data_IF_674520791748
#
_entry.id   IF_674520791748
#
_cell.length_a   1.000
_cell.length_b   1.000
_cell.length_c   1.000
_cell.angle_alpha   90.00
_cell.angle_beta   90.00
_cell.angle_gamma   90.00
#
_symmetry.space_group_name_H-M   'P 1'
#
loop_
_entity.id
_entity.type
_entity.pdbx_description
1 polymer ?
#
# COMPACT_ATOMS: atom_id res chain seq x y z
N UNK A 1 25.94 2.92 -24.26
CA UNK A 1 25.40 1.85 -23.88
C UNK A 1 25.24 1.55 -22.35
N UNK A 2 24.20 2.17 -21.62
CA UNK A 2 24.01 2.53 -20.59
C UNK A 2 23.27 1.94 -19.86
N UNK A 3 23.94 0.39 -19.31
CA UNK A 3 23.26 -0.57 -18.20
C UNK A 3 22.78 0.38 -17.11
N UNK A 4 21.21 0.72 -17.45
CA UNK A 4 20.29 1.39 -16.04
C UNK A 4 19.83 -0.06 -15.75
N UNK A 5 20.59 -0.96 -14.92
CA UNK A 5 20.38 -1.31 -13.65
C UNK A 5 19.20 -0.36 -13.27
N UNK A 6 17.93 -0.09 -13.50
CA UNK A 6 16.76 -0.15 -12.76
C UNK A 6 16.51 -1.77 -12.01
N UNK A 7 17.08 -1.42 -11.08
CA UNK A 7 16.83 -2.25 -9.92
C UNK A 7 15.46 -2.16 -9.60
N UNK A 8 14.31 -2.33 -10.07
CA UNK A 8 12.98 -2.64 -9.96
C UNK A 8 12.86 -2.95 -8.78
N UNK A 9 12.67 -1.81 -8.30
CA UNK A 9 12.08 -1.62 -6.67
C UNK A 9 10.68 -2.28 -6.57
N UNK A 10 10.62 -3.46 -6.87
CA UNK A 10 9.33 -4.51 -6.87
C UNK A 10 8.36 -4.04 -5.23
N UNK A 11 7.16 -4.08 -5.08
CA UNK A 11 6.64 -3.25 -4.09
C UNK A 11 6.48 -2.46 -3.73
N UNK A 12 5.54 -2.36 -2.48
CA UNK A 12 5.66 -0.84 -1.96
C UNK A 12 4.26 -0.11 -1.78
N UNK A 13 4.56 0.98 -1.41
CA UNK A 13 3.26 2.01 -1.76
C UNK A 13 2.53 2.32 -3.45
N UNK A 14 2.12 1.38 -4.26
CA UNK A 14 2.40 1.66 -5.47
C UNK A 14 0.71 1.42 -5.79
N UNK A 15 -0.76 0.74 -5.05
CA UNK A 15 -1.86 0.46 -5.56
C UNK A 15 -1.57 -0.67 -6.03
N UNK A 16 -0.60 -2.09 -6.00
CA UNK A 16 -0.74 -3.16 -6.32
C UNK A 16 -1.86 -4.15 -6.03
N UNK A 17 -2.14 -3.52 -4.66
CA UNK A 17 -3.09 -4.10 -3.58
C UNK A 17 -4.39 -4.26 -4.65
N UNK A 18 -4.80 -3.86 -5.02
CA UNK A 18 -5.80 -3.66 -6.34
C UNK A 18 -5.78 -5.07 -6.89
N UNK A 19 -4.89 -5.08 -7.36
CA UNK A 19 -4.94 -6.83 -8.06
C UNK A 19 -4.49 -8.18 -7.16
N UNK A 20 -4.60 -7.91 -5.87
CA UNK A 20 -4.05 -8.47 -5.02
C UNK A 20 -4.74 -9.67 -3.87
N UNK A 21 -6.18 -9.05 -4.35
CA UNK A 21 -7.26 -9.06 -2.68
C UNK A 21 -7.68 -10.88 -2.68
N UNK A 22 -7.32 -11.84 -3.24
CA UNK A 22 -7.56 -13.05 -3.80
C UNK A 22 -6.40 -13.59 -2.36
N UNK A 23 -5.29 -12.90 -2.48
CA UNK A 23 -4.50 -13.42 -1.71
C UNK A 23 -4.23 -14.12 -0.40
N UNK A 24 -4.34 -15.12 0.30
CA UNK A 24 -4.45 -15.26 1.64
C UNK A 24 -5.03 -14.04 2.54
N UNK A 25 -3.10 -13.24 2.82
CA UNK A 25 -2.73 -12.13 3.42
C UNK A 25 -3.61 -11.20 3.19
N UNK A 26 -4.20 -10.89 2.23
CA UNK A 26 -5.23 -9.85 2.06
C UNK A 26 -6.44 -10.25 2.76
N UNK A 27 -7.11 -10.83 3.20
CA UNK A 27 -7.67 -11.46 2.80
C UNK A 27 -9.31 -10.64 4.13
N UNK A 28 -10.23 -10.36 3.41
CA UNK A 28 -11.22 -8.98 4.47
C UNK A 28 -10.86 -7.69 4.11
N UNK A 29 -10.09 -7.66 2.87
CA UNK A 29 -9.76 -6.15 1.91
C UNK A 29 -10.82 -5.76 1.62
N UNK A 30 -11.56 -6.51 0.52
CA UNK A 30 -11.98 -6.53 -0.73
C UNK A 30 -13.46 -5.59 -0.09
N UNK A 31 -14.05 -5.43 0.76
CA UNK A 31 -15.12 -4.53 1.39
C UNK A 31 -14.25 -3.18 1.79
N UNK A 32 -13.58 -2.83 2.45
CA UNK A 32 -12.37 -1.72 2.64
C UNK A 32 -12.02 -1.18 0.82
N UNK A 33 -11.65 -2.17 0.12
CA UNK A 33 -11.32 -1.73 -1.14
C UNK A 33 -12.43 -0.72 -2.11
N UNK A 34 -13.69 -1.61 -1.71
CA UNK A 34 -14.87 -1.01 -2.72
C UNK A 34 -15.72 0.07 -1.26
N UNK A 35 -15.42 0.53 -0.46
CA UNK A 35 -15.30 1.85 -0.24
C UNK A 35 -14.69 3.00 -0.44
N UNK A 36 -13.19 2.43 -0.76
CA UNK A 36 -12.29 3.40 -1.60
C UNK A 36 -12.81 3.44 -3.01
N UNK A 37 -12.80 3.19 -3.65
CA UNK A 37 -13.64 3.10 -4.85
C UNK A 37 -14.61 4.00 -5.64
N UNK A 38 -15.90 4.09 -4.11
CA UNK A 38 -16.95 4.90 -4.60
C UNK A 38 -16.15 6.29 -3.93
N UNK A 39 -15.27 6.49 -2.85
CA UNK A 39 -14.56 8.06 -2.80
C UNK A 39 -13.76 8.08 -3.94
N UNK A 40 -12.55 7.58 -4.48
CA UNK A 40 -11.73 7.87 -5.54
C UNK A 40 -12.43 8.32 -6.88
N UNK A 41 -13.82 7.26 -7.09
CA UNK A 41 -14.59 7.72 -7.97
C UNK A 41 -15.09 9.27 -7.95
N UNK A 42 -15.46 9.54 -7.09
CA UNK A 42 -15.90 11.03 -6.40
C UNK A 42 -15.00 12.20 -6.56
N UNK A 43 -13.66 11.67 -6.59
CA UNK A 43 -12.59 12.66 -6.45
C UNK A 43 -11.84 12.71 -7.60
N UNK A 44 -11.93 11.61 -8.54
CA UNK A 44 -11.54 11.67 -10.01
C UNK A 44 -12.24 12.38 -10.62
N UNK A 45 -13.52 12.73 -10.64
CA UNK A 45 -14.46 13.65 -11.18
C UNK A 45 -13.40 15.59 -11.42
N UNK A 46 -13.30 15.54 -10.39
CA UNK A 46 -12.11 16.96 -10.11
C UNK A 46 -11.19 16.71 -10.26
N UNK A 47 -10.18 15.54 -9.84
CA UNK A 47 -8.52 15.29 -10.14
C UNK A 47 -8.44 13.72 -10.29
N UNK A 48 -7.69 13.44 -11.66
CA UNK A 48 -7.73 12.13 -11.34
C UNK A 48 -6.42 11.90 -10.29
N UNK A 49 -6.61 10.69 -9.38
CA UNK A 49 -5.64 10.21 -8.60
C UNK A 49 -5.47 8.96 -8.59
N UNK A 50 -4.17 8.59 -8.20
CA UNK A 50 -3.69 6.97 -7.95
C UNK A 50 -4.04 6.01 -7.23
N UNK A 51 -4.83 4.97 -7.45
CA UNK A 51 -4.91 4.00 -6.05
C UNK A 51 -3.54 4.14 -4.75
N UNK A 52 -2.57 4.47 -5.07
CA UNK A 52 -1.39 4.12 -4.07
C UNK A 52 -1.44 5.51 -2.81
N UNK A 53 -2.23 6.69 -3.83
CA UNK A 53 -2.49 8.20 -2.91
C UNK A 53 -3.42 8.16 -2.40
N UNK A 54 -4.87 7.09 -3.16
CA UNK A 54 -6.14 7.15 -2.21
C UNK A 54 -5.68 6.26 -0.80
N UNK A 55 -5.07 5.24 -1.23
CA UNK A 55 -4.68 4.67 0.62
C UNK A 55 -3.91 4.99 1.07
N UNK A 56 -3.26 5.56 0.71
CA UNK A 56 -2.23 6.34 1.54
C UNK A 56 -2.55 7.38 2.50
N UNK A 57 -3.34 8.10 1.68
CA UNK A 57 -4.15 9.33 2.29
C UNK A 57 -5.43 8.94 3.57
N UNK A 58 -5.99 7.69 2.88
CA UNK A 58 -7.64 7.15 3.55
C UNK A 58 -6.61 6.65 5.47
N UNK A 59 -5.54 5.96 5.12
CA UNK A 59 -4.59 5.47 6.37
C UNK A 59 -4.59 6.25 6.89
N UNK A 60 -3.72 7.43 6.49
CA UNK A 60 -3.71 8.64 7.57
C UNK A 60 -5.11 9.37 8.04
N UNK A 61 -6.11 9.23 7.35
CA UNK A 61 -7.55 10.17 7.79
C UNK A 61 -7.94 9.00 8.79
N UNK A 62 -7.92 7.78 8.45
CA UNK A 62 -8.34 7.21 9.31
C UNK A 62 -7.77 7.31 11.23
N UNK A 63 -6.42 7.02 10.68
CA UNK A 63 -5.55 7.43 11.96
C UNK A 63 -5.84 8.93 12.98
N UNK A 64 -6.12 9.81 12.49
CA UNK A 64 -6.64 11.02 12.79
C UNK A 64 -8.46 10.88 13.38
N UNK A 65 -8.68 10.50 12.02
CA UNK A 65 -10.06 10.22 12.97
C UNK A 65 -9.87 9.49 14.29
N UNK A 66 -9.37 8.45 14.82
CA UNK A 66 -9.79 7.56 15.67
C UNK A 66 -8.53 8.62 16.81
N UNK A 67 -8.52 9.78 16.60
CA UNK A 67 -7.92 10.74 17.90
C UNK A 67 -6.53 10.63 17.70
N UNK A 68 -5.88 9.47 16.73
CA UNK A 68 -4.40 9.73 16.21
C UNK A 68 -3.57 10.65 16.25
N UNK A 69 -2.40 10.51 15.75
CA UNK A 69 -1.40 11.88 15.28
C UNK A 69 -1.91 11.96 13.85
N UNK A 70 -1.71 13.10 13.47
CA UNK A 70 -1.45 13.76 11.94
C UNK A 70 -0.73 13.33 11.46
N UNK A 71 -0.42 12.43 10.20
CA UNK A 71 0.33 11.78 9.31
C UNK A 71 0.71 12.53 8.00
N UNK A 72 1.82 13.26 7.91
CA UNK A 72 1.70 13.88 6.94
C UNK A 72 1.92 12.92 5.35
N UNK A 73 1.34 13.15 4.51
CA UNK A 73 1.61 12.48 3.20
C UNK A 73 1.77 13.22 2.32
N UNK A 74 2.85 12.76 1.78
CA UNK A 74 3.09 13.07 0.77
C UNK A 74 2.44 12.54 -0.53
N UNK A 75 1.68 12.84 -1.91
CA UNK A 75 1.28 12.77 -3.02
C UNK A 75 1.99 12.65 -3.92
N UNK A 76 1.53 12.16 -5.08
CA UNK A 76 2.21 11.95 -6.64
C UNK A 76 2.47 10.34 -6.57
N UNK A 77 2.29 9.25 -6.03
CA UNK A 77 2.82 8.11 -6.48
C UNK A 77 2.18 7.81 -7.37
N UNK A 78 2.94 6.92 -8.25
CA UNK A 78 2.48 6.18 -9.25
C UNK A 78 1.95 4.62 -9.09
N UNK A 79 0.10 4.30 -9.64
CA UNK A 79 0.33 3.16 -9.72
C UNK A 79 0.78 1.68 -10.50
N UNK A 80 0.89 1.09 -9.22
CA UNK A 80 1.41 -0.29 -10.99
C UNK A 80 0.20 -0.65 -11.49
N UNK A 81 0.44 -1.52 -12.64
CA UNK A 81 -0.38 -1.99 -13.66
C UNK A 81 -0.36 -3.53 -13.06
N UNK A 82 0.66 -3.95 -12.46
CA UNK A 82 0.62 -5.27 -12.09
C UNK A 82 0.95 -5.68 -10.63
N UNK A 83 0.63 -6.99 -9.84
CA UNK A 83 0.62 -7.13 -8.47
C UNK A 83 1.99 -7.29 -8.47
N UNK A 84 2.54 -6.94 -6.80
CA UNK A 84 3.56 -7.05 -6.02
C UNK A 84 3.80 -8.54 -6.30
N UNK A 85 5.01 -9.10 -5.97
CA UNK A 85 5.59 -10.28 -5.76
C UNK A 85 4.82 -10.91 -4.35
N UNK A 86 4.61 -12.12 -4.20
CA UNK A 86 3.83 -12.89 -2.85
C UNK A 86 4.99 -12.66 -1.56
N UNK A 87 4.68 -13.10 -0.38
CA UNK A 87 5.64 -13.75 0.21
C UNK A 87 6.03 -12.32 1.11
N UNK A 88 5.56 -11.44 0.86
CA UNK A 88 6.33 -9.88 1.45
C UNK A 88 5.63 -9.41 2.98
N UNK A 89 4.36 -10.16 3.08
CA UNK A 89 3.80 -9.92 4.01
C UNK A 89 4.40 -10.93 5.41
N UNK A 90 4.38 -10.88 6.44
CA UNK A 90 4.54 -11.50 7.36
C UNK A 90 3.91 -11.86 7.95
N UNK A 91 3.99 -13.81 8.16
CA UNK A 91 3.15 -14.13 8.84
C UNK A 91 2.72 -14.15 9.98
N UNK A 92 1.15 -13.97 10.35
CA UNK A 92 0.84 -14.04 12.01
C UNK A 92 1.24 -14.75 12.78
N UNK A 93 1.82 -16.08 12.88
CA UNK A 93 2.45 -17.16 13.60
C UNK A 93 4.04 -16.51 13.42
N UNK A 94 4.93 -15.70 13.29
CA UNK A 94 5.85 -15.14 13.27
C UNK A 94 6.35 -14.47 14.72
N UNK A 95 7.60 -15.21 15.33
CA UNK A 95 8.01 -14.68 16.68
C UNK A 95 8.72 -13.07 16.04
N UNK A 96 8.68 -12.54 16.95
CA UNK A 96 9.46 -10.46 17.94
C UNK A 96 10.82 -10.70 17.00
N UNK A 97 11.83 -12.05 16.80
CA UNK A 97 12.70 -11.86 15.96
C UNK A 97 12.96 -11.86 14.53
N UNK A 98 11.75 -13.16 13.89
CA UNK A 98 11.49 -12.96 12.42
C UNK A 98 10.70 -11.41 12.17
N UNK A 99 9.57 -11.21 13.05
CA UNK A 99 8.78 -9.63 12.71
C UNK A 99 9.62 -8.70 12.63
N UNK A 100 10.68 -8.46 13.49
CA UNK A 100 11.61 -7.70 12.98
C UNK A 100 13.04 -8.01 12.13
N UNK A 101 13.21 -8.67 11.38
CA UNK A 101 13.93 -9.17 10.53
C UNK A 101 13.02 -8.30 9.40
N UNK A 102 11.50 -9.12 9.20
CA UNK A 102 11.05 -8.13 8.01
C UNK A 102 10.63 -6.55 7.92
N UNK A 103 10.72 -6.30 9.25
CA UNK A 103 10.44 -4.69 9.03
C UNK A 103 11.78 -3.86 8.99
N UNK A 104 13.16 -4.24 9.39
CA UNK A 104 14.60 -4.37 8.54
C UNK A 104 14.96 -4.32 7.57
N UNK A 105 14.17 -5.49 7.09
CA UNK A 105 14.57 -5.27 5.14
C UNK A 105 13.81 -4.55 4.71
N UNK A 106 12.67 -3.59 5.29
CA UNK A 106 12.02 -2.87 4.94
C UNK A 106 12.20 -1.32 5.57
N UNK A 107 13.64 -1.31 5.79
CA UNK A 107 14.49 0.12 6.22
C UNK A 107 13.62 0.38 7.65
N UNK A 108 13.21 -0.24 8.24
CA UNK A 108 12.76 0.28 9.71
C UNK A 108 13.14 -0.16 10.72
N UNK A 109 13.71 0.23 11.93
CA UNK A 109 14.26 -0.05 13.19
C UNK A 109 13.30 -0.28 14.33
#
# INVERSE_FOLDING_TARGET
MISTSIVLILGGMNGSIVYELDRPENKGLKKSLKILDKAKRQIDLVQSVSWADIIALAGAEAVSLCGGPSIPIQLGRIDSMVPDPEGKLPEESLDATSLKQCFERKGFS
#
